data_IF_831352822136
#
_entry.id   IF_831352822136
#
_cell.length_a   1.000
_cell.length_b   1.000
_cell.length_c   1.000
_cell.angle_alpha   90.00
_cell.angle_beta   90.00
_cell.angle_gamma   90.00
#
_symmetry.space_group_name_H-M   'P 1'
#
loop_
_entity.id
_entity.type
_entity.pdbx_description
1 polymer ?
#
# COMPACT_ATOMS: atom_id res chain seq x y z
N UNK A 1 36.25 25.95 -19.66
CA UNK A 1 36.75 24.89 -19.13
C UNK A 1 35.15 23.98 -18.46
N UNK A 2 34.74 23.33 -19.61
CA UNK A 2 33.14 23.11 -19.17
C UNK A 2 33.32 21.62 -18.50
N UNK A 3 33.47 21.30 -17.29
CA UNK A 3 33.92 19.98 -16.41
C UNK A 3 32.49 18.93 -16.68
N UNK A 4 32.89 17.96 -17.66
CA UNK A 4 31.66 17.03 -18.22
C UNK A 4 31.83 16.02 -16.62
N UNK A 5 30.59 16.47 -15.94
CA UNK A 5 29.84 14.99 -15.32
C UNK A 5 28.94 14.51 -15.70
N UNK A 6 29.51 13.72 -16.35
CA UNK A 6 29.12 12.13 -16.64
C UNK A 6 29.22 11.44 -15.85
N UNK A 7 28.03 11.80 -14.62
CA UNK A 7 28.01 10.55 -13.65
C UNK A 7 26.77 9.74 -14.53
N UNK A 8 27.10 8.38 -14.57
CA UNK A 8 25.81 8.08 -15.26
C UNK A 8 24.77 7.45 -14.27
N UNK A 9 23.27 7.83 -14.44
CA UNK A 9 21.80 7.97 -13.97
C UNK A 9 21.09 7.04 -14.18
N UNK A 10 21.85 6.17 -12.69
CA UNK A 10 21.06 4.52 -12.81
C UNK A 10 19.95 4.65 -12.28
N UNK A 11 18.75 4.34 -13.06
CA UNK A 11 17.40 4.82 -12.61
C UNK A 11 17.25 3.44 -11.90
N UNK A 12 16.91 4.25 -10.19
CA UNK A 12 16.86 2.67 -8.66
C UNK A 12 15.32 2.16 -9.54
N UNK A 13 14.22 3.34 -9.53
CA UNK A 13 13.00 2.39 -9.81
C UNK A 13 12.22 3.14 -10.63
N UNK A 14 11.29 2.26 -11.50
CA UNK A 14 10.04 2.79 -12.45
C UNK A 14 8.87 2.17 -11.70
N UNK A 15 7.96 2.65 -11.68
CA UNK A 15 6.44 2.10 -11.51
C UNK A 15 5.54 3.18 -12.10
N UNK A 16 3.75 2.48 -12.26
CA UNK A 16 2.95 3.57 -12.57
C UNK A 16 1.43 2.92 -11.68
N UNK A 17 0.82 4.39 -12.23
CA UNK A 17 -0.15 4.21 -10.92
C UNK A 17 -1.35 4.92 -11.38
N UNK A 18 -2.39 4.40 -12.32
CA UNK A 18 -3.43 4.91 -12.97
C UNK A 18 -3.26 5.81 -14.16
N UNK A 19 -2.32 5.27 -15.06
CA UNK A 19 -1.76 6.18 -16.18
C UNK A 19 -0.70 7.07 -15.94
N UNK A 20 -0.01 7.23 -14.76
CA UNK A 20 0.79 7.89 -14.59
C UNK A 20 2.00 7.54 -14.13
N UNK A 21 2.78 7.62 -14.78
CA UNK A 21 4.24 7.21 -14.69
C UNK A 21 5.42 7.79 -13.36
N UNK A 22 6.11 7.13 -12.82
CA UNK A 22 7.07 7.43 -12.24
C UNK A 22 8.19 7.08 -12.36
N UNK A 23 9.51 7.63 -11.66
CA UNK A 23 10.68 7.11 -11.86
C UNK A 23 11.94 7.65 -10.71
N UNK A 24 12.16 7.02 -10.19
CA UNK A 24 13.34 7.54 -9.08
C UNK A 24 15.05 6.68 -9.53
N UNK A 25 15.99 7.92 -9.91
CA UNK A 25 17.08 7.99 -9.82
C UNK A 25 18.08 8.08 -8.89
N UNK A 26 19.24 7.48 -8.52
CA UNK A 26 19.92 7.56 -7.83
C UNK A 26 20.62 8.64 -8.02
N UNK A 27 21.22 9.57 -7.29
CA UNK A 27 22.24 10.53 -7.47
C UNK A 27 23.43 10.57 -6.24
N UNK A 28 24.22 10.74 -6.65
CA UNK A 28 25.89 11.09 -5.33
C UNK A 28 25.54 11.28 -4.24
N UNK A 29 24.38 12.28 -4.03
CA UNK A 29 24.10 13.01 -2.72
C UNK A 29 22.73 12.73 -2.04
N UNK A 30 21.97 11.59 -3.31
CA UNK A 30 20.39 11.48 -3.08
C UNK A 30 20.11 10.98 -4.43
N UNK A 31 18.80 11.53 -4.40
CA UNK A 31 18.26 10.82 -5.45
C UNK A 31 16.79 12.07 -6.23
N UNK A 32 16.64 11.56 -7.17
CA UNK A 32 15.59 12.55 -8.13
C UNK A 32 14.49 11.76 -8.64
N UNK A 33 13.10 12.27 -8.12
CA UNK A 33 11.81 11.63 -8.57
C UNK A 33 11.07 12.02 -9.79
N UNK A 34 11.26 11.53 -10.77
CA UNK A 34 10.28 12.27 -12.04
C UNK A 34 9.06 11.85 -11.82
N UNK A 35 8.28 12.93 -12.13
CA UNK A 35 6.64 12.40 -12.66
C UNK A 35 6.61 13.00 -13.77
N UNK A 36 4.82 12.25 -14.28
CA UNK A 36 4.30 12.00 -15.50
C UNK A 36 4.45 13.10 -16.30
N UNK A 37 4.16 14.06 -15.85
CA UNK A 37 4.61 15.72 -16.00
C UNK A 37 5.80 16.17 -16.85
N UNK A 38 6.87 15.50 -16.36
CA UNK A 38 8.52 15.92 -16.29
C UNK A 38 9.01 16.64 -15.47
N UNK A 39 8.28 16.77 -14.04
CA UNK A 39 8.19 17.20 -12.78
C UNK A 39 9.68 16.80 -12.26
N UNK A 40 10.69 16.94 -11.39
CA UNK A 40 11.43 16.64 -10.78
C UNK A 40 11.76 17.19 -9.34
N UNK A 41 11.75 16.19 -8.74
CA UNK A 41 11.91 16.41 -7.33
C UNK A 41 13.04 15.61 -6.84
N UNK A 42 14.37 16.45 -6.74
CA UNK A 42 15.42 16.47 -6.15
C UNK A 42 15.71 16.75 -4.69
N UNK A 43 16.11 15.24 -3.86
CA UNK A 43 16.67 15.67 -2.41
C UNK A 43 17.67 14.90 -1.81
N UNK A 44 18.40 15.58 -1.14
CA UNK A 44 19.56 14.79 -0.41
C UNK A 44 19.05 13.37 0.46
N UNK A 45 19.90 12.88 0.73
CA UNK A 45 19.85 11.30 1.48
C UNK A 45 19.17 11.78 2.53
N UNK A 46 19.20 12.71 3.67
CA UNK A 46 18.60 13.17 4.34
C UNK A 46 17.41 13.59 4.43
N UNK A 47 16.74 14.30 3.40
CA UNK A 47 15.51 14.46 3.04
C UNK A 47 14.52 13.48 2.76
N UNK A 48 14.95 12.74 1.99
CA UNK A 48 14.65 11.52 1.52
C UNK A 48 14.15 10.60 2.60
N UNK A 49 15.57 10.65 3.95
CA UNK A 49 15.42 10.09 4.78
C UNK A 49 13.60 10.33 5.60
N UNK A 50 13.84 11.50 5.87
CA UNK A 50 12.84 12.22 6.62
C UNK A 50 11.50 12.17 5.47
N UNK A 51 11.34 12.25 4.60
CA UNK A 51 10.08 12.06 3.69
C UNK A 51 9.65 10.64 3.90
N UNK A 52 10.34 9.44 3.68
CA UNK A 52 10.41 8.36 3.95
C UNK A 52 9.85 8.09 5.40
N UNK A 53 10.24 8.57 6.45
CA UNK A 53 9.57 8.96 7.78
C UNK A 53 7.97 9.44 8.05
N UNK A 54 8.26 10.30 6.89
CA UNK A 54 6.86 11.44 6.79
C UNK A 54 5.77 10.68 5.93
N UNK A 55 5.98 9.86 5.07
CA UNK A 55 4.98 9.20 4.21
C UNK A 55 4.89 7.93 4.83
N UNK A 56 5.96 7.15 5.47
CA UNK A 56 5.04 6.30 6.70
C UNK A 56 4.23 6.98 7.83
N UNK A 57 4.46 7.97 8.12
CA UNK A 57 2.95 8.54 9.22
C UNK A 57 2.00 8.64 8.39
N UNK A 58 1.90 9.42 7.40
CA UNK A 58 0.67 9.45 6.24
C UNK A 58 0.23 8.03 5.68
N UNK A 59 0.85 7.00 5.52
CA UNK A 59 0.39 5.48 5.65
C UNK A 59 -0.12 5.25 7.04
N UNK A 60 0.26 5.33 8.00
CA UNK A 60 0.45 4.76 9.62
C UNK A 60 -1.17 5.68 10.04
N UNK A 61 -1.82 6.23 8.96
CA UNK A 61 -3.28 6.43 9.23
C UNK A 61 -4.47 5.66 8.78
N UNK A 62 -3.31 3.87 8.37
CA UNK A 62 -4.20 2.75 8.55
C UNK A 62 -3.59 2.37 9.07
N UNK A 63 -3.26 2.25 10.53
CA UNK A 63 -2.79 1.42 11.44
C UNK A 63 -3.66 0.47 12.13
N UNK A 64 -3.49 -0.87 11.65
CA UNK A 64 -4.54 -1.95 12.01
C UNK A 64 -5.05 -1.72 13.41
N UNK A 65 -4.31 -1.17 13.93
CA UNK A 65 -4.55 -1.58 15.44
C UNK A 65 -5.64 -0.13 16.11
N UNK A 66 -6.44 0.85 15.00
CA UNK A 66 -7.20 1.36 15.35
C UNK A 66 -7.84 1.71 14.09
N UNK A 67 -8.32 0.71 13.35
CA UNK A 67 -9.24 0.23 12.33
C UNK A 67 -10.49 1.13 12.98
N UNK A 68 -11.13 2.00 12.26
CA UNK A 68 -12.43 3.15 12.89
C UNK A 68 -13.75 1.87 13.36
N UNK A 69 -13.96 0.63 12.19
CA UNK A 69 -14.87 -0.16 12.34
C UNK A 69 -14.94 -0.84 12.93
N UNK A 70 -13.24 -1.60 13.97
CA UNK A 70 -13.21 -2.30 14.86
C UNK A 70 -14.16 -2.33 15.88
N UNK A 71 -14.80 -3.43 16.36
CA UNK A 71 -16.31 -3.85 17.06
C UNK A 71 -17.27 -3.03 16.54
N UNK A 72 -17.87 -2.62 15.42
CA UNK A 72 -18.91 -1.91 15.02
C UNK A 72 -19.84 -3.17 14.75
N UNK A 73 -21.19 -3.25 15.16
CA UNK A 73 -21.92 -4.52 14.43
C UNK A 73 -21.75 -4.51 12.84
N UNK A 74 -21.87 -5.42 12.15
CA UNK A 74 -21.55 -5.84 10.71
C UNK A 74 -23.15 -5.96 10.40
N UNK A 75 -23.14 -4.94 8.94
CA UNK A 75 -24.68 -5.18 8.45
C UNK A 75 -24.76 -6.23 7.55
N UNK A 76 -25.73 -6.71 6.85
CA UNK A 76 -26.23 -7.55 6.18
C UNK A 76 -25.53 -7.77 4.67
N UNK A 77 -25.65 -5.96 4.40
CA UNK A 77 -24.74 -5.29 3.14
C UNK A 77 -23.17 -5.07 3.64
N UNK A 78 -22.85 -5.32 4.19
CA UNK A 78 -21.51 -5.57 5.05
C UNK A 78 -20.82 -6.86 4.59
N UNK A 79 -22.09 -7.95 4.85
CA UNK A 79 -21.40 -9.39 4.88
C UNK A 79 -21.45 -9.66 3.46
N UNK A 80 -22.30 -9.29 2.94
CA UNK A 80 -22.92 -9.58 1.06
C UNK A 80 -21.92 -9.26 0.28
N UNK A 81 -20.78 -7.61 0.74
CA UNK A 81 -20.10 -6.87 0.03
C UNK A 81 -18.76 -7.94 0.39
N UNK A 82 -18.66 -8.37 1.78
CA UNK A 82 -17.62 -9.79 1.82
C UNK A 82 -17.21 -10.34 1.46
N UNK A 83 -18.55 -11.24 1.52
CA UNK A 83 -18.40 -12.51 0.70
C UNK A 83 -18.57 -12.02 -0.72
N UNK A 84 -19.14 -11.52 -1.73
CA UNK A 84 -18.32 -11.17 -3.06
C UNK A 84 -17.19 -10.77 -2.92
N UNK A 85 -16.29 -10.00 -2.64
CA UNK A 85 -14.97 -9.60 -2.67
C UNK A 85 -14.43 -10.99 -2.21
N UNK A 86 -14.29 -11.79 -0.94
CA UNK A 86 -14.08 -13.12 -0.96
C UNK A 86 -13.99 -13.54 -1.92
N UNK A 87 -15.30 -14.07 -3.05
CA UNK A 87 -15.30 -15.28 -4.04
C UNK A 87 -14.58 -14.67 -5.02
N UNK A 88 -14.29 -13.50 -5.44
CA UNK A 88 -13.50 -12.54 -6.15
C UNK A 88 -11.89 -12.80 -5.48
N UNK A 89 -11.59 -13.16 -5.08
CA UNK A 89 -10.12 -13.36 -4.43
C UNK A 89 -9.28 -12.44 -4.32
N UNK A 90 -10.03 -11.23 -3.43
CA UNK A 90 -9.19 -9.92 -3.82
C UNK A 90 -8.26 -10.22 -2.15
N UNK A 91 -6.79 -9.59 -2.28
CA UNK A 91 -6.25 -10.19 -1.12
C UNK A 91 -7.14 -9.79 0.64
N UNK A 92 -6.46 -10.24 1.24
CA UNK A 92 -7.21 -9.61 2.81
C UNK A 92 -7.01 -8.54 3.32
N UNK A 93 -5.84 -7.85 2.90
CA UNK A 93 -5.28 -6.54 3.06
C UNK A 93 -5.96 -5.36 2.32
N UNK A 94 -6.51 -6.00 0.98
CA UNK A 94 -7.36 -4.82 0.11
C UNK A 94 -8.79 -5.19 0.99
N UNK A 95 -9.51 -6.14 1.13
CA UNK A 95 -10.79 -6.42 2.03
C UNK A 95 -10.34 -5.80 3.44
N UNK A 96 -9.58 -5.84 4.53
CA UNK A 96 -9.28 -5.01 5.45
C UNK A 96 -9.57 -3.20 5.07
N UNK A 97 -8.67 -2.60 4.23
CA UNK A 97 -8.57 -1.76 3.78
C UNK A 97 -10.23 -1.04 3.71
N UNK A 98 -10.69 -1.63 2.87
CA UNK A 98 -12.37 -1.04 2.18
C UNK A 98 -12.97 -1.24 3.27
N UNK A 99 -13.01 -2.32 4.19
CA UNK A 99 -13.82 -1.82 5.09
C UNK A 99 -13.46 -1.19 6.74
N UNK A 100 -12.44 -0.81 6.64
CA UNK A 100 -11.61 0.37 7.70
C UNK A 100 -11.77 -0.70 8.53
N UNK A 101 -11.48 -2.28 8.51
CA UNK A 101 -11.15 -3.26 9.75
C UNK A 101 -10.23 -3.42 9.63
N UNK A 102 -9.46 -4.10 11.05
CA UNK A 102 -8.30 -5.27 11.06
C UNK A 102 -8.50 -6.41 10.19
N UNK A 103 -7.84 -6.85 9.63
CA UNK A 103 -7.52 -8.79 8.62
C UNK A 103 -8.25 -9.96 9.66
N UNK A 104 -7.54 -9.45 11.05
CA UNK A 104 -8.37 -10.83 11.80
C UNK A 104 -9.63 -9.98 12.13
N UNK A 105 -10.30 -8.99 12.00
CA UNK A 105 -11.91 -9.20 11.99
C UNK A 105 -12.47 -9.38 10.84
N UNK A 106 -12.00 -8.88 9.83
CA UNK A 106 -12.05 -10.26 8.33
C UNK A 106 -12.04 -11.35 8.58
N UNK A 107 -10.71 -11.65 8.75
CA UNK A 107 -11.00 -13.05 9.29
C UNK A 107 -12.25 -14.31 9.94
N UNK A 108 -11.91 -13.47 11.47
CA UNK A 108 -12.95 -13.93 12.39
C UNK A 108 -14.78 -13.74 11.69
N UNK A 109 -14.65 -12.68 10.96
CA UNK A 109 -16.35 -12.84 10.00
C UNK A 109 -16.25 -14.03 8.82
N UNK A 110 -15.17 -13.91 8.45
CA UNK A 110 -15.38 -14.46 7.15
C UNK A 110 -15.73 -16.59 7.75
N UNK A 111 -14.93 -16.94 8.99
CA UNK A 111 -15.60 -17.96 9.64
C UNK A 111 -16.70 -17.63 10.36
N UNK A 112 -17.07 -16.83 10.76
CA UNK A 112 -18.66 -16.57 11.56
C UNK A 112 -19.85 -16.68 10.33
N UNK A 113 -19.47 -16.70 9.13
CA UNK A 113 -20.15 -16.52 7.78
C UNK A 113 -20.38 -17.91 7.14
N UNK A 114 -19.46 -18.62 7.46
CA UNK A 114 -19.16 -20.26 7.13
C UNK A 114 -18.01 -20.12 5.62
N UNK A 115 -17.37 -18.95 5.17
CA UNK A 115 -17.06 -18.71 3.96
C UNK A 115 -15.19 -19.72 4.26
N UNK A 116 -14.94 -19.46 5.31
CA UNK A 116 -13.98 -19.83 5.50
C UNK A 116 -13.92 -20.88 6.87
N UNK A 117 -12.81 -22.12 6.84
CA UNK A 117 -13.08 -22.50 8.07
C UNK A 117 -12.64 -22.24 9.13
N UNK A 118 -11.11 -21.62 8.98
CA UNK A 118 -10.39 -21.21 9.98
C UNK A 118 -9.46 -20.10 9.23
N UNK A 119 -9.13 -19.85 10.29
CA UNK A 119 -7.71 -18.54 10.09
C UNK A 119 -6.61 -18.93 8.92
N UNK A 120 -6.06 -19.85 8.48
CA UNK A 120 -5.30 -20.64 8.20
C UNK A 120 -5.95 -21.72 6.60
N UNK A 121 -7.42 -21.55 6.25
CA UNK A 121 -7.76 -21.75 5.37
C UNK A 121 -7.98 -20.24 4.60
N UNK A 122 -8.33 -19.18 5.19
CA UNK A 122 -8.27 -17.47 4.81
C UNK A 122 -6.58 -17.78 4.31
N UNK A 123 -6.09 -17.98 5.30
CA UNK A 123 -3.87 -17.50 4.52
C UNK A 123 -4.42 -18.37 3.53
N UNK A 124 -4.45 -19.76 2.80
CA UNK A 124 -4.10 -20.63 1.94
C UNK A 124 -4.84 -20.17 1.06
N UNK A 125 -5.58 -19.69 0.72
CA UNK A 125 -6.30 -19.18 -0.52
C UNK A 125 -6.34 -18.34 -1.01
N UNK A 126 -5.46 -17.23 -0.43
CA UNK A 126 -4.47 -16.02 -1.41
C UNK A 126 -3.25 -16.11 -1.16
N UNK A 127 -2.53 -17.10 -1.06
CA UNK A 127 -1.24 -17.46 -1.21
C UNK A 127 -1.46 -18.18 -2.91
#
# INVERSE_FOLDING_TARGET
MTDHRDGTINVFAKWTVQDRQFSLQKLAGGAVLTISDGRQLELTHSEWSKLGKALKKLGEGSDPKHAVNNGAKWTKEQDDQLKTRWEARIPLRGIAAEFERTQGAITARLVRLGLAVDSDDVRKKLT
#
